data_IF_576196041401
#
_entry.id   IF_576196041401
#
_cell.length_a   1.000
_cell.length_b   1.000
_cell.length_c   1.000
_cell.angle_alpha   90.00
_cell.angle_beta   90.00
_cell.angle_gamma   90.00
#
_symmetry.space_group_name_H-M   'P 1'
#
loop_
_entity.id
_entity.type
_entity.pdbx_description
1 polymer ?
#
# COMPACT_ATOMS: atom_id res chain seq x y z
N UNK A 1 0.42 21.52 10.74
CA UNK A 1 -1.02 20.55 10.62
C UNK A 1 -0.77 21.08 8.93
N UNK A 2 -1.50 22.08 8.63
CA UNK A 2 -1.81 22.88 7.18
C UNK A 2 -0.71 22.12 5.74
N UNK A 3 0.13 22.17 6.64
CA UNK A 3 1.71 21.96 5.51
C UNK A 3 1.98 20.46 5.31
N UNK A 4 1.74 19.60 6.65
CA UNK A 4 2.03 18.46 6.72
C UNK A 4 0.80 17.49 5.99
N UNK A 5 -0.45 17.91 5.44
CA UNK A 5 -1.60 17.56 5.05
C UNK A 5 -1.36 17.69 3.07
N UNK A 6 -0.65 18.81 3.34
CA UNK A 6 -0.51 19.04 1.78
C UNK A 6 0.92 18.20 1.36
N UNK A 7 2.14 18.13 2.00
CA UNK A 7 2.84 17.28 1.44
C UNK A 7 2.31 15.90 1.78
N UNK A 8 1.26 15.23 2.28
CA UNK A 8 0.85 14.03 1.93
C UNK A 8 -0.16 13.72 0.70
N UNK A 9 -0.87 14.74 0.93
CA UNK A 9 -1.58 15.12 -0.80
C UNK A 9 -0.76 14.89 -1.75
N UNK A 10 0.36 15.14 -2.09
CA UNK A 10 1.36 14.86 -3.38
C UNK A 10 1.80 13.61 -3.34
N UNK A 11 1.77 12.88 -1.80
CA UNK A 11 2.04 11.85 -1.73
C UNK A 11 1.09 10.57 -3.10
N UNK A 12 -0.05 10.79 -2.42
CA UNK A 12 -1.33 10.29 -3.30
C UNK A 12 -1.01 10.61 -4.64
N UNK A 13 -0.46 11.31 -5.22
CA UNK A 13 -0.38 11.74 -7.30
C UNK A 13 0.77 9.88 -7.52
N UNK A 14 1.79 9.99 -6.40
CA UNK A 14 2.73 9.17 -6.73
C UNK A 14 2.75 7.79 -6.60
N UNK A 15 1.37 7.62 -5.61
CA UNK A 15 1.29 6.42 -5.13
C UNK A 15 0.30 5.42 -5.39
N UNK A 16 0.11 4.47 -5.27
CA UNK A 16 -1.19 3.95 -6.05
C UNK A 16 -1.72 2.87 -4.39
N UNK A 17 -2.90 2.55 -4.05
CA UNK A 17 -3.24 1.49 -3.75
C UNK A 17 -4.07 0.35 -4.83
N UNK A 18 -3.02 -0.78 -4.07
CA UNK A 18 -2.44 -1.99 -5.04
C UNK A 18 -3.64 -3.33 -4.25
N UNK A 19 -4.60 -3.96 -5.18
CA UNK A 19 -5.04 -4.78 -3.95
C UNK A 19 -5.16 -6.29 -4.84
N UNK A 20 -5.12 -7.50 -4.65
CA UNK A 20 -4.59 -8.46 -5.54
C UNK A 20 -4.62 -9.62 -4.38
N UNK A 21 -4.79 -10.86 -4.97
CA UNK A 21 -4.85 -12.32 -4.73
C UNK A 21 -3.01 -12.30 -3.17
N UNK A 22 -3.73 -12.87 -2.26
CA UNK A 22 -2.35 -13.54 -1.61
C UNK A 22 -0.76 -14.67 -2.13
N UNK A 23 -1.51 -14.67 -2.82
CA UNK A 23 -0.53 -16.14 -3.53
C UNK A 23 0.32 -15.10 -4.06
N UNK A 24 0.04 -13.36 -4.73
CA UNK A 24 1.23 -13.05 -5.51
C UNK A 24 1.90 -12.28 -4.87
N UNK A 25 1.52 -12.70 -2.91
CA UNK A 25 2.96 -11.77 -1.64
C UNK A 25 3.69 -13.04 -1.70
N UNK A 26 5.17 -12.64 -2.26
CA UNK A 26 6.14 -13.41 -1.11
C UNK A 26 6.88 -12.41 -0.53
N UNK A 27 8.27 -13.43 -0.37
CA UNK A 27 9.63 -11.98 0.21
C UNK A 27 9.82 -11.06 -0.67
N UNK A 28 10.23 -11.09 -1.93
CA UNK A 28 10.54 -10.36 -2.66
C UNK A 28 9.52 -9.58 -3.40
N UNK A 29 8.03 -9.95 -3.33
CA UNK A 29 7.30 -9.20 -3.85
C UNK A 29 6.84 -7.92 -2.41
N UNK A 30 6.62 -8.40 -1.28
CA UNK A 30 6.38 -7.73 0.22
C UNK A 30 7.21 -6.23 -0.08
N UNK A 31 8.82 -6.71 -0.70
CA UNK A 31 9.38 -5.25 -0.61
C UNK A 31 8.83 -4.18 -1.50
N UNK A 32 7.63 -3.99 -2.57
CA UNK A 32 7.50 -2.96 -3.72
C UNK A 32 6.57 -2.31 -2.59
N UNK A 33 6.39 -2.58 -1.44
CA UNK A 33 5.02 -2.00 -0.99
C UNK A 33 5.76 -1.19 0.50
N UNK A 34 5.16 0.02 0.37
CA UNK A 34 5.17 0.82 1.31
C UNK A 34 4.60 0.12 3.13
N UNK A 35 3.00 -0.09 2.49
CA UNK A 35 2.24 -0.56 3.84
C UNK A 35 1.86 -1.92 2.86
N UNK A 36 1.26 -3.01 3.57
CA UNK A 36 1.11 -4.33 3.07
C UNK A 36 -0.23 -4.64 4.32
N UNK A 37 -1.51 -4.90 3.73
CA UNK A 37 -2.55 -6.15 4.79
C UNK A 37 -2.93 -6.63 3.97
N UNK A 38 -2.53 -8.14 4.62
CA UNK A 38 -3.30 -9.30 3.74
C UNK A 38 -4.55 -9.75 5.35
N UNK A 39 -5.74 -10.03 4.57
CA UNK A 39 -6.52 -10.70 5.14
C UNK A 39 -6.94 -12.05 4.19
N UNK A 40 -7.73 -12.87 4.75
CA UNK A 40 -8.85 -13.75 4.07
C UNK A 40 -9.18 -13.80 2.46
N UNK A 41 -9.84 -12.66 2.21
CA UNK A 41 -9.61 -12.36 0.79
C UNK A 41 -8.73 -11.81 -0.40
N UNK A 42 -7.48 -11.67 0.10
CA UNK A 42 -6.64 -11.16 -0.32
C UNK A 42 -5.86 -10.02 0.28
N UNK A 43 -5.01 -9.35 -0.59
CA UNK A 43 -4.16 -8.26 0.46
C UNK A 43 -4.88 -6.68 -0.06
N UNK A 44 -3.99 -5.62 0.62
CA UNK A 44 -4.41 -4.44 0.30
C UNK A 44 -2.80 -3.76 0.44
N UNK A 45 -2.11 -3.08 -0.39
CA UNK A 45 -1.00 -2.34 -0.41
C UNK A 45 -0.76 -0.88 -0.81
N UNK A 46 -0.25 0.14 -0.08
CA UNK A 46 0.38 1.48 -0.62
C UNK A 46 1.84 1.10 -1.22
N UNK A 47 1.97 1.26 -2.80
CA UNK A 47 3.64 1.35 -3.29
C UNK A 47 3.48 2.53 -4.08
N UNK A 48 4.91 3.12 -3.86
CA UNK A 48 5.00 4.18 -5.26
C UNK A 48 6.37 3.42 -6.12
N UNK A 49 6.15 2.22 -6.25
CA UNK A 49 7.01 1.59 -7.45
C UNK A 49 5.58 0.63 -7.98
N UNK A 50 4.76 1.75 -8.81
CA UNK A 50 4.02 1.13 -9.63
C UNK A 50 3.85 0.37 -10.65
N UNK A 51 5.34 0.26 -11.53
CA UNK A 51 5.76 -0.25 -12.71
C UNK A 51 6.33 -1.66 -12.47
N UNK A 52 6.80 -1.63 -11.05
CA UNK A 52 7.75 -2.72 -10.86
C UNK A 52 6.45 -4.03 -10.44
N UNK A 53 5.46 -3.47 -9.46
CA UNK A 53 4.36 -3.91 -9.28
C UNK A 53 3.71 -4.62 -10.34
N UNK A 54 3.46 -3.74 -11.33
CA UNK A 54 2.60 -4.23 -12.44
C UNK A 54 3.36 -5.59 -13.23
N UNK A 55 4.54 -5.34 -13.47
CA UNK A 55 5.34 -6.27 -14.33
C UNK A 55 5.52 -7.48 -13.30
N UNK A 56 5.60 -7.36 -11.96
CA UNK A 56 5.47 -8.76 -11.32
C UNK A 56 4.24 -9.49 -10.41
N UNK A 57 3.49 -8.61 -10.45
CA UNK A 57 1.81 -9.24 -9.87
C UNK A 57 0.73 -8.56 -11.03
N UNK A 58 1.00 -9.61 -12.23
CA UNK A 58 -0.11 -9.33 -13.19
C UNK A 58 -1.80 -9.58 -12.63
N UNK A 59 -2.77 -8.64 -13.06
CA UNK A 59 -3.99 -8.48 -12.85
C UNK A 59 -4.04 -8.18 -11.20
N UNK A 60 -2.87 -7.57 -10.50
CA UNK A 60 -3.70 -6.57 -9.30
C UNK A 60 -4.35 -5.14 -10.34
N UNK A 61 -5.36 -4.77 -9.07
CA UNK A 61 -5.99 -3.91 -9.12
C UNK A 61 -5.42 -2.51 -8.84
N UNK A 62 -5.58 -1.70 -9.19
CA UNK A 62 -4.63 -0.20 -9.17
C UNK A 62 -5.66 0.84 -8.90
N UNK A 63 -5.90 1.56 -8.16
CA UNK A 63 -6.70 2.42 -7.36
C UNK A 63 -5.71 4.01 -6.84
N UNK A 64 -6.49 4.66 -6.88
CA UNK A 64 -5.91 6.30 -5.97
C UNK A 64 -5.76 6.23 -5.43
N UNK A 65 -4.76 6.25 -4.23
CA UNK A 65 -5.19 6.06 -2.88
C UNK A 65 -5.30 7.23 -1.89
N UNK A 66 -6.40 7.78 -0.74
CA UNK A 66 -6.61 8.68 0.17
C UNK A 66 -5.90 8.87 0.32
N UNK A 67 -5.68 10.29 0.99
CA UNK A 67 -4.88 10.68 1.97
C UNK A 67 -4.83 9.45 3.58
N UNK A 68 -5.74 9.45 3.72
CA UNK A 68 -5.92 8.41 4.77
C UNK A 68 -5.08 6.58 4.72
N UNK A 69 -5.05 6.78 3.53
CA UNK A 69 -4.34 5.31 3.26
C UNK A 69 -2.63 5.59 2.97
N UNK A 70 -2.43 7.18 2.70
CA UNK A 70 -0.83 7.35 2.80
C UNK A 70 -0.33 7.71 4.08
N UNK A 71 -1.42 8.46 5.30
CA UNK A 71 -0.98 8.67 6.52
C UNK A 71 -0.58 7.34 7.01
N UNK A 72 -1.75 6.00 7.06
CA UNK A 72 -1.50 4.85 7.65
C UNK A 72 -0.15 4.46 7.19
N UNK A 73 0.23 4.61 5.44
CA UNK A 73 1.44 3.97 5.13
C UNK A 73 2.60 4.82 5.85
N UNK A 74 2.62 6.20 6.45
CA UNK A 74 3.85 6.61 6.62
C UNK A 74 4.01 7.45 7.73
N UNK A 75 2.82 7.55 8.84
CA UNK A 75 3.08 7.88 10.03
C UNK A 75 2.64 6.66 10.67
N UNK A 76 1.63 6.00 10.13
CA UNK A 76 1.11 4.68 11.09
C UNK A 76 1.61 3.91 11.22
N UNK A 77 3.38 3.58 10.72
CA UNK A 77 4.17 2.51 11.07
C UNK A 77 4.97 2.50 12.50
N UNK A 78 3.85 3.03 13.39
CA UNK A 78 4.20 3.16 14.77
C UNK A 78 3.10 2.68 15.75
N UNK A 79 3.27 1.09 15.81
CA UNK A 79 2.68 -0.50 16.33
C UNK A 79 1.47 -0.61 16.24
N UNK A 80 0.85 -2.28 16.26
CA UNK A 80 -0.40 -2.62 16.41
C UNK A 80 -1.13 -2.33 15.11
N UNK A 81 -1.29 -3.65 14.33
CA UNK A 81 -2.03 -5.28 14.89
C UNK A 81 -1.29 -6.41 14.26
N UNK A 82 -0.46 -6.90 14.86
CA UNK A 82 -0.30 -8.86 15.26
C UNK A 82 -2.00 -8.69 15.18
N UNK A 83 -2.93 -10.07 14.77
CA UNK A 83 -4.01 -10.60 14.87
C UNK A 83 -4.99 -9.97 15.07
N UNK A 84 -5.75 -9.96 13.61
CA UNK A 84 -7.31 -10.55 13.94
C UNK A 84 -7.57 -12.04 13.50
N UNK A 85 -8.57 -12.55 14.54
CA UNK A 85 -8.45 -14.39 14.04
C UNK A 85 -8.59 -14.49 12.56
#
# INVERSE_FOLDING_TARGET
>A
MANEIRQLAELTKQSALVKGDNHLIDEQTRKQFLHLRQTGDGFEGITNQKKEVLERMPGVLMERPTIEDIMLAYIGGGKNVAAAR
#
